data_IF_931487511230
#
_entry.id   IF_931487511230
#
_cell.length_a   1.000
_cell.length_b   1.000
_cell.length_c   1.000
_cell.angle_alpha   90.00
_cell.angle_beta   90.00
_cell.angle_gamma   90.00
#
_symmetry.space_group_name_H-M   'P 1'
#
loop_
_entity.id
_entity.type
_entity.pdbx_description
1 polymer ?
#
# COMPACT_ATOMS: atom_id res chain seq x y z
N UNK A 1 50.32 -28.26 -3.70
CA UNK A 1 49.11 -28.25 -3.12
C UNK A 1 48.32 -27.09 -3.70
N UNK A 2 47.35 -27.08 -4.38
CA UNK A 2 46.75 -25.58 -5.05
C UNK A 2 45.70 -25.13 -3.82
N UNK A 3 45.10 -23.73 -3.54
CA UNK A 3 44.77 -23.63 -2.95
C UNK A 3 43.16 -24.04 -2.39
N UNK A 4 43.08 -24.62 -1.84
CA UNK A 4 41.79 -24.59 -0.96
C UNK A 4 40.89 -23.66 -0.51
N UNK A 5 41.96 -22.68 -0.55
CA UNK A 5 41.05 -21.51 0.82
C UNK A 5 40.16 -21.25 -0.46
N UNK A 6 40.02 -20.75 -1.51
CA UNK A 6 39.94 -19.78 -2.47
C UNK A 6 38.02 -20.35 -3.16
N UNK A 7 38.10 -21.56 -2.87
CA UNK A 7 36.43 -22.37 -3.60
C UNK A 7 35.60 -22.49 -2.01
N UNK A 8 35.90 -22.38 -0.28
CA UNK A 8 35.53 -22.34 0.63
C UNK A 8 34.94 -20.68 1.00
N UNK A 9 35.92 -19.93 -0.04
CA UNK A 9 35.49 -18.49 0.71
C UNK A 9 34.47 -18.23 -0.58
N UNK A 10 34.69 -18.41 -2.14
CA UNK A 10 33.26 -18.13 -2.92
C UNK A 10 32.38 -18.76 -2.67
N UNK A 11 32.37 -19.72 -1.93
CA UNK A 11 31.23 -20.63 -1.46
C UNK A 11 30.33 -19.66 -0.69
N UNK A 12 30.75 -19.53 0.84
CA UNK A 12 30.33 -18.38 1.17
C UNK A 12 29.88 -17.12 1.29
N UNK A 13 30.52 -16.82 -0.31
CA UNK A 13 30.34 -14.96 -0.46
C UNK A 13 29.15 -15.51 -1.17
N UNK A 14 28.93 -16.70 -2.33
CA UNK A 14 27.84 -17.10 -2.78
C UNK A 14 26.74 -17.18 -2.12
N UNK A 15 26.78 -17.99 -0.93
CA UNK A 15 25.31 -18.38 -0.68
C UNK A 15 24.85 -16.65 0.16
N UNK A 16 26.21 -15.84 0.94
CA UNK A 16 25.32 -14.80 1.45
C UNK A 16 24.92 -13.76 0.60
N UNK A 17 25.30 -13.67 -0.97
CA UNK A 17 24.67 -13.30 -2.29
C UNK A 17 23.21 -13.65 -2.13
N UNK A 18 23.31 -14.96 -2.32
CA UNK A 18 21.81 -15.64 -3.00
C UNK A 18 20.78 -15.77 -1.54
N UNK A 19 21.16 -15.23 -0.87
CA UNK A 19 20.46 -15.08 1.15
C UNK A 19 19.63 -13.46 0.52
N UNK A 20 20.76 -12.74 0.38
CA UNK A 20 20.31 -11.07 0.10
C UNK A 20 19.52 -11.33 -1.24
N UNK A 21 19.97 -11.52 -2.43
CA UNK A 21 19.08 -12.09 -3.53
C UNK A 21 17.41 -12.55 -2.97
N UNK A 22 17.19 -13.67 -2.30
CA UNK A 22 16.04 -14.03 -2.03
C UNK A 22 15.10 -13.07 -0.89
N UNK A 23 15.84 -12.66 -0.28
CA UNK A 23 15.49 -11.68 0.78
C UNK A 23 14.81 -10.18 -0.15
N UNK A 24 15.44 -9.67 -1.11
CA UNK A 24 15.14 -8.39 -1.86
C UNK A 24 13.69 -8.53 -2.67
N UNK A 25 13.98 -10.39 -3.27
CA UNK A 25 13.38 -10.73 -4.40
C UNK A 25 11.74 -11.23 -3.67
N UNK A 26 11.85 -11.46 -2.33
CA UNK A 26 10.62 -11.92 -1.47
C UNK A 26 9.82 -10.52 -1.03
N UNK A 27 10.66 -9.26 -0.40
CA UNK A 27 10.17 -7.80 -0.30
C UNK A 27 9.59 -7.20 -1.77
N UNK A 28 10.20 -7.21 -3.04
CA UNK A 28 9.73 -7.10 -4.12
C UNK A 28 7.96 -7.62 -4.48
N UNK A 29 7.98 -8.95 -3.99
CA UNK A 29 6.49 -9.46 -4.42
C UNK A 29 5.88 -8.60 -3.27
N UNK A 30 6.38 -8.98 -1.84
CA UNK A 30 5.09 -8.34 -0.51
C UNK A 30 4.93 -6.83 -1.03
N UNK A 31 5.83 -6.29 -1.70
CA UNK A 31 4.99 -4.80 -2.01
C UNK A 31 4.42 -4.43 -3.57
N UNK A 32 4.46 -5.87 -4.57
CA UNK A 32 4.06 -5.58 -5.73
C UNK A 32 2.57 -6.57 -5.55
N UNK A 33 2.62 -7.33 -4.39
CA UNK A 33 1.43 -7.53 -3.97
C UNK A 33 0.39 -6.62 -3.09
N UNK A 34 1.38 -5.83 -2.59
CA UNK A 34 0.34 -4.75 -1.47
C UNK A 34 -0.31 -3.36 -2.60
N UNK A 35 0.97 -3.50 -3.62
CA UNK A 35 0.37 -2.38 -4.36
C UNK A 35 -1.32 -2.66 -4.97
N UNK A 36 -1.27 -3.70 -5.79
CA UNK A 36 -2.46 -4.56 -6.09
C UNK A 36 -3.73 -4.79 -5.71
N UNK A 37 -3.21 -4.90 -4.16
CA UNK A 37 -4.17 -4.95 -2.86
C UNK A 37 -5.11 -3.59 -3.05
N UNK A 38 -4.28 -2.54 -2.76
CA UNK A 38 -4.35 -1.30 -2.86
C UNK A 38 -4.75 -0.45 -3.78
N UNK A 39 -4.55 -1.03 -5.08
CA UNK A 39 -4.95 -0.66 -6.33
C UNK A 39 -6.65 -1.07 -6.54
N UNK A 40 -7.01 -1.94 -5.98
CA UNK A 40 -7.99 -2.73 -6.27
C UNK A 40 -8.93 -2.40 -4.85
N UNK A 41 -8.76 -1.71 -3.77
CA UNK A 41 -9.31 -2.20 -2.47
C UNK A 41 -10.59 -0.85 -2.87
N UNK A 42 -11.62 -1.45 -3.09
CA UNK A 42 -13.40 -0.31 -3.35
C UNK A 42 -14.31 -0.75 -1.79
N UNK A 43 -14.15 0.73 -0.98
CA UNK A 43 -14.81 0.25 -0.06
C UNK A 43 -16.94 0.93 -0.59
N UNK A 44 -17.38 0.53 -0.43
CA UNK A 44 -19.18 0.15 -0.54
C UNK A 44 -19.26 0.78 0.52
N UNK A 45 -20.22 2.10 0.62
CA UNK A 45 -21.01 1.67 2.16
C UNK A 45 -22.57 3.18 1.62
N UNK A 46 -23.58 2.45 2.26
CA UNK A 46 -24.98 2.60 1.97
C UNK A 46 -25.57 3.89 3.13
N UNK A 47 -25.97 4.95 2.82
CA UNK A 47 -26.73 6.19 4.06
C UNK A 47 -27.80 5.13 4.64
N UNK A 48 -27.77 5.86 6.21
CA UNK A 48 -29.05 4.99 6.98
C UNK A 48 -30.26 4.18 6.08
N UNK A 49 -30.48 4.98 5.33
CA UNK A 49 -32.04 4.80 4.62
C UNK A 49 -31.76 4.17 3.17
N UNK A 50 -30.87 3.78 3.06
CA UNK A 50 -30.48 3.09 1.63
C UNK A 50 -30.63 3.28 0.20
N UNK A 51 -30.62 4.73 0.33
CA UNK A 51 -31.12 5.53 -0.71
C UNK A 51 -30.13 6.16 -1.54
N UNK A 52 -28.71 6.36 -0.69
CA UNK A 52 -27.79 6.62 -0.98
C UNK A 52 -26.80 5.64 -0.83
N UNK A 53 -25.89 5.11 -2.62
CA UNK A 53 -24.88 4.54 -1.86
C UNK A 53 -23.44 5.09 -2.81
N UNK A 54 -22.40 5.11 -1.73
CA UNK A 54 -21.09 5.70 -2.07
C UNK A 54 -20.23 4.05 -2.22
N UNK A 55 -18.95 4.86 -3.48
CA UNK A 55 -17.89 3.61 -3.64
C UNK A 55 -16.82 4.62 -3.18
N UNK A 56 -15.87 4.22 -2.83
CA UNK A 56 -14.47 5.32 -2.61
C UNK A 56 -13.21 4.32 -2.62
N UNK A 57 -12.36 4.73 -3.18
CA UNK A 57 -11.16 3.79 -3.27
C UNK A 57 -10.08 3.90 -1.92
N UNK A 58 -9.23 3.40 -2.12
CA UNK A 58 -7.81 3.16 -1.32
C UNK A 58 -7.44 4.76 -0.70
N UNK A 59 -7.30 6.10 -1.55
CA UNK A 59 -7.38 6.97 -0.82
C UNK A 59 -8.13 7.97 -0.18
N UNK A 60 -9.25 7.33 -0.25
CA UNK A 60 -11.01 7.77 -0.20
C UNK A 60 -11.51 8.18 -1.54
N UNK A 61 -10.37 8.55 -2.38
CA UNK A 61 -11.34 9.31 -3.94
C UNK A 61 -12.22 8.55 -3.75
N UNK A 62 -13.73 9.68 -4.35
CA UNK A 62 -14.97 8.93 -4.98
C UNK A 62 -14.91 8.46 -5.98
N UNK A 63 -15.33 7.03 -6.41
CA UNK A 63 -15.29 6.39 -7.55
C UNK A 63 -16.53 6.11 -8.10
N UNK A 64 -17.33 6.03 -7.33
CA UNK A 64 -18.90 6.17 -7.69
C UNK A 64 -19.94 6.61 -6.92
N UNK A 65 -20.93 7.25 -7.34
CA UNK A 65 -22.04 7.50 -5.96
C UNK A 65 -22.97 6.97 -6.96
N UNK A 66 -24.31 6.42 -6.41
CA UNK A 66 -25.36 5.60 -6.53
C UNK A 66 -26.43 6.24 -5.83
N UNK A 67 -27.23 7.04 -6.57
CA UNK A 67 -28.88 7.90 -6.05
C UNK A 67 -29.76 6.82 -6.56
N UNK A 68 -30.86 5.79 -5.60
CA UNK A 68 -31.90 5.48 -5.70
C UNK A 68 -32.99 6.24 -5.80
N UNK A 69 -34.00 6.10 -7.21
CA UNK A 69 -35.07 6.69 -7.11
C UNK A 69 -35.79 7.19 -6.08
N UNK A 70 -35.96 6.33 -5.24
CA UNK A 70 -36.66 7.05 -4.08
C UNK A 70 -35.75 8.30 -2.74
N UNK A 71 -34.71 8.57 -3.50
CA UNK A 71 -33.68 9.73 -2.81
C UNK A 71 -34.67 11.27 -3.14
N UNK A 72 -34.81 11.16 -4.11
CA UNK A 72 -35.41 12.15 -4.95
C UNK A 72 -36.93 12.35 -3.83
N UNK A 73 -37.67 11.85 -4.20
CA UNK A 73 -38.78 11.62 -3.64
C UNK A 73 -38.65 11.56 -1.98
N UNK A 74 -37.67 10.95 -1.28
CA UNK A 74 -37.86 11.65 0.58
C UNK A 74 -36.97 12.46 0.74
N UNK A 75 -36.26 13.23 -0.09
CA UNK A 75 -35.47 14.32 0.63
C UNK A 75 -35.21 15.28 -0.26
N UNK A 76 -35.09 16.14 0.41
CA UNK A 76 -34.93 18.12 -0.29
C UNK A 76 -33.70 17.80 -0.41
N UNK A 77 -33.58 18.93 -1.53
CA UNK A 77 -32.18 19.18 -2.40
C UNK A 77 -31.68 18.93 -1.28
N UNK A 78 -31.01 20.58 -0.40
CA UNK A 78 -30.18 20.48 0.59
C UNK A 78 -30.18 19.27 1.65
N UNK A 79 -30.92 18.49 1.68
CA UNK A 79 -31.37 17.54 2.96
C UNK A 79 -30.35 15.85 2.08
N UNK A 80 -30.32 16.06 0.54
CA UNK A 80 -30.03 14.77 -0.33
C UNK A 80 -28.58 15.31 -0.37
N UNK A 81 -27.98 16.58 -0.30
CA UNK A 81 -26.57 17.15 -0.38
C UNK A 81 -25.97 16.81 0.98
N UNK A 82 -26.66 17.27 2.14
CA UNK A 82 -26.22 17.27 3.62
C UNK A 82 -25.60 15.12 3.45
N UNK A 83 -26.86 14.47 3.23
CA UNK A 83 -26.93 12.83 3.35
C UNK A 83 -25.71 12.34 2.70
N UNK A 84 -25.59 12.98 1.11
CA UNK A 84 -24.36 12.18 0.34
C UNK A 84 -22.76 12.98 1.13
N UNK A 85 -22.86 13.64 1.30
CA UNK A 85 -21.54 14.60 1.94
C UNK A 85 -21.72 13.71 3.31
N UNK A 86 -22.45 13.49 4.52
CA UNK A 86 -22.32 12.39 4.93
C UNK A 86 -21.64 11.55 5.21
N UNK A 87 -22.27 10.54 3.92
CA UNK A 87 -22.20 9.11 3.60
C UNK A 87 -20.55 9.00 3.21
N UNK A 88 -20.17 9.67 2.25
CA UNK A 88 -19.18 9.95 2.09
C UNK A 88 -17.97 10.14 2.91
N UNK A 89 -18.34 10.70 3.49
CA UNK A 89 -17.02 10.96 4.90
C UNK A 89 -16.90 9.56 5.58
N UNK A 90 -18.01 9.16 5.76
CA UNK A 90 -18.07 7.57 6.62
C UNK A 90 -17.35 6.70 5.92
N UNK A 91 -17.45 6.51 4.43
CA UNK A 91 -17.01 5.51 3.75
C UNK A 91 -15.58 6.44 3.15
N UNK A 92 -15.00 7.24 3.48
CA UNK A 92 -13.48 7.92 3.23
C UNK A 92 -13.12 7.57 4.58
N UNK A 93 -13.68 7.49 5.54
CA UNK A 93 -12.90 6.85 7.12
C UNK A 93 -13.17 5.40 7.08
N UNK A 94 -14.13 4.59 6.15
CA UNK A 94 -13.82 3.20 6.11
C UNK A 94 -12.72 2.73 5.20
N UNK A 95 -12.24 3.54 4.30
CA UNK A 95 -11.55 3.44 3.20
C UNK A 95 -9.48 3.42 3.96
N UNK A 96 -9.81 4.69 4.86
CA UNK A 96 -8.50 4.91 5.92
C UNK A 96 -8.41 3.69 6.55
N UNK A 97 -8.84 3.24 6.90
CA UNK A 97 -9.07 2.41 8.05
C UNK A 97 -8.50 0.63 7.14
N UNK A 98 -9.50 0.30 6.32
CA UNK A 98 -9.00 -0.85 5.13
C UNK A 98 -8.02 -0.81 4.74
N UNK A 99 -7.59 0.48 4.20
CA UNK A 99 -5.83 0.79 3.76
C UNK A 99 -4.93 0.47 5.06
N UNK A 100 -5.37 1.09 6.30
CA UNK A 100 -4.35 0.80 7.22
C UNK A 100 -3.68 -0.67 7.68
N UNK A 101 -5.37 -1.72 7.46
CA UNK A 101 -5.10 -2.72 7.60
C UNK A 101 -4.32 -3.61 7.03
N UNK A 102 -4.65 -3.41 5.29
CA UNK A 102 -3.50 -4.01 4.48
C UNK A 102 -2.31 -3.85 4.72
N UNK A 103 -2.06 -2.44 5.22
CA UNK A 103 -0.20 -1.95 5.12
C UNK A 103 0.61 -2.76 6.53
N UNK A 104 -0.66 -2.75 7.66
CA UNK A 104 -0.59 -4.10 8.69
C UNK A 104 0.31 -4.92 8.07
N UNK A 105 -1.06 -6.01 7.76
CA UNK A 105 -0.55 -6.93 7.16
C UNK A 105 0.47 -7.11 6.19
N UNK A 106 0.75 -6.22 5.30
CA UNK A 106 2.10 -6.16 4.67
C UNK A 106 3.07 -5.70 4.91
N UNK A 107 3.45 -5.18 6.32
CA UNK A 107 4.74 -5.42 6.58
C UNK A 107 4.09 -5.72 8.60
N UNK A 108 4.41 -6.66 9.24
CA UNK A 108 4.75 -7.30 9.95
C UNK A 108 6.13 -7.57 10.68
N UNK A 109 6.18 -5.94 11.60
CA UNK A 109 7.60 -6.15 12.29
C UNK A 109 8.76 -5.65 11.30
N UNK A 110 9.90 -4.91 12.03
CA UNK A 110 11.33 -4.92 11.39
C UNK A 110 11.56 -4.25 10.22
N UNK A 111 11.22 -3.06 9.92
CA UNK A 111 11.67 -2.21 8.42
C UNK A 111 11.24 -1.29 8.86
N UNK A 112 11.86 -0.04 9.32
CA UNK A 112 11.74 1.72 8.93
C UNK A 112 10.64 2.05 8.26
N UNK A 113 9.16 1.70 8.83
CA UNK A 113 8.22 2.31 8.09
C UNK A 113 8.22 3.94 8.40
N UNK A 114 8.58 4.27 9.87
CA UNK A 114 8.10 5.77 9.37
C UNK A 114 8.54 6.90 8.36
N UNK A 115 10.04 6.20 7.94
CA UNK A 115 10.38 7.33 6.92
C UNK A 115 10.18 6.61 5.17
N UNK A 116 9.50 5.44 5.19
CA UNK A 116 8.79 5.18 4.35
C UNK A 116 7.32 6.45 3.57
N UNK A 117 6.52 6.24 5.00
CA UNK A 117 5.12 7.07 5.40
C UNK A 117 5.84 8.55 4.98
N UNK A 118 7.39 8.89 5.06
CA UNK A 118 7.34 10.74 5.00
C UNK A 118 7.98 11.00 3.82
N UNK A 119 8.42 10.55 2.68
CA UNK A 119 9.14 10.63 1.87
C UNK A 119 8.54 10.26 0.52
N UNK A 120 7.94 8.73 0.47
CA UNK A 120 6.89 8.62 -1.00
C UNK A 120 7.90 8.10 -1.72
N UNK A 121 9.62 8.05 -1.51
CA UNK A 121 10.40 7.97 -2.86
C UNK A 121 11.34 6.81 -2.32
N UNK A 122 10.93 5.57 -2.48
CA UNK A 122 11.48 4.32 -1.89
C UNK A 122 13.08 4.21 -2.97
N UNK A 123 12.80 5.02 -4.28
CA UNK A 123 14.37 5.32 -5.05
C UNK A 123 15.02 6.03 -4.35
N UNK A 124 14.93 6.95 -4.03
CA UNK A 124 15.88 7.55 -2.52
C UNK A 124 16.45 6.53 -1.76
N UNK A 125 15.77 6.02 -1.20
CA UNK A 125 16.27 5.19 0.17
C UNK A 125 17.38 4.44 -0.93
N UNK A 126 17.17 3.42 -1.51
CA UNK A 126 18.16 2.82 -2.79
C UNK A 126 19.36 3.52 -3.19
N UNK A 127 19.15 4.48 -3.39
CA UNK A 127 20.30 5.12 -4.22
C UNK A 127 21.21 5.68 -2.81
N UNK A 128 20.69 6.09 -1.71
CA UNK A 128 21.78 6.00 -0.79
C UNK A 128 22.61 5.09 -0.16
N UNK A 129 21.62 3.57 -0.20
CA UNK A 129 21.76 2.70 -0.01
C UNK A 129 22.88 2.24 -0.74
N UNK A 130 23.18 2.36 -2.23
CA UNK A 130 23.55 2.23 -3.04
C UNK A 130 25.48 2.99 -2.88
N UNK A 131 24.96 4.20 -2.09
CA UNK A 131 26.21 5.36 -2.52
C UNK A 131 26.78 4.87 -0.99
N UNK A 132 26.52 3.97 0.00
CA UNK A 132 26.64 3.21 1.58
C UNK A 132 27.70 1.92 0.97
N UNK A 133 27.42 1.58 -0.22
CA UNK A 133 27.79 -0.16 -0.18
C UNK A 133 29.05 -0.14 -1.23
N UNK A 134 29.63 1.42 -1.85
CA UNK A 134 30.87 1.76 -1.99
C UNK A 134 31.42 0.73 -2.91
N UNK A 135 30.84 0.33 -4.44
CA UNK A 135 31.39 0.17 -5.89
C UNK A 135 32.13 1.09 -6.34
N UNK A 136 33.13 1.72 -6.12
CA UNK A 136 34.45 2.32 -6.36
C UNK A 136 35.12 1.19 -8.05
N UNK A 137 34.45 1.44 -8.53
CA UNK A 137 34.73 0.63 -10.01
C UNK A 137 36.67 1.29 -9.98
N UNK A 138 36.80 0.07 -10.59
CA UNK A 138 38.31 -0.24 -10.72
C UNK A 138 38.42 -1.32 -12.06
#
# INVERSE_FOLDING_TARGET
MPPTVDRDANAALRARFDEVHARYTHLRENVGELQRQLAGLEVSLASPDGTVTVVVGARGQLLRLKLHERAYAAHRPDRLAELITQTTRKAEQAAAEATAELVARAVPGETGVPELLRGGDLGALLRRHDETMGYREA
#
